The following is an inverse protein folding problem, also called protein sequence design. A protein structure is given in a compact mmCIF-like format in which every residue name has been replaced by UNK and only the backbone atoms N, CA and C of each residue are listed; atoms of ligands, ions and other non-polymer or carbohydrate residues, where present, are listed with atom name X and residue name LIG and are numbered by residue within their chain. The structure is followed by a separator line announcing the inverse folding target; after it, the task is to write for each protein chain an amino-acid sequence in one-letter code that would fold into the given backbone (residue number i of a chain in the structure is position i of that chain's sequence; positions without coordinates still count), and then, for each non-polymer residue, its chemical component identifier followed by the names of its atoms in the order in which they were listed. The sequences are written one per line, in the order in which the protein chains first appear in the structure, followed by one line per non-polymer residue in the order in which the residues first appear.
data_IF_491504657325
#
_entry.id   IF_491504657325
#
_cell.length_a   1.000
_cell.length_b   1.000
_cell.length_c   1.000
_cell.angle_alpha   90.00
_cell.angle_beta   90.00
_cell.angle_gamma   90.00
#
_symmetry.space_group_name_H-M   'P 1'
#
loop_
_entity.id
_entity.type
_entity.pdbx_description
1 polymer ?
#
# COMPACT_ATOMS: atom_id res chain seq x y z
N UNK A 1 -58.74 20.26 -5.68
CA UNK A 1 -58.61 21.68 -6.30
C UNK A 1 -57.12 22.15 -6.79
N UNK A 2 -57.12 22.75 -7.94
CA UNK A 2 -55.89 22.52 -8.97
C UNK A 2 -54.95 23.14 -8.24
N UNK A 3 -54.64 23.51 -7.43
CA UNK A 3 -53.13 24.18 -6.52
C UNK A 3 -52.78 22.91 -5.75
N UNK A 4 -53.69 22.30 -4.71
CA UNK A 4 -53.57 21.24 -3.92
C UNK A 4 -53.28 20.43 -5.32
N UNK A 5 -53.72 19.86 -5.99
CA UNK A 5 -53.29 18.48 -6.84
C UNK A 5 -52.46 18.63 -7.45
N UNK A 6 -51.79 19.83 -7.65
CA UNK A 6 -50.26 19.96 -8.45
C UNK A 6 -49.58 20.37 -7.09
N UNK A 7 -49.56 19.83 -5.86
CA UNK A 7 -48.59 19.91 -4.95
C UNK A 7 -48.61 18.49 -4.20
N UNK A 8 -49.81 17.54 -3.82
CA UNK A 8 -50.07 16.16 -3.37
C UNK A 8 -50.07 15.67 -4.05
N UNK A 9 -50.48 15.75 -5.42
CA UNK A 9 -51.00 14.63 -6.47
C UNK A 9 -52.36 14.68 -6.59
N UNK A 10 -53.38 14.39 -7.56
CA UNK A 10 -54.34 14.76 -7.76
C UNK A 10 -55.47 13.08 -8.12
N UNK A 11 -56.24 12.44 -8.61
CA UNK A 11 -56.85 10.85 -8.78
C UNK A 11 -56.10 10.97 -9.68
N UNK A 12 -55.54 11.13 -10.59
CA UNK A 12 -54.76 10.92 -11.81
C UNK A 12 -53.50 10.98 -12.48
N UNK A 13 -52.51 11.81 -10.92
CA UNK A 13 -51.46 11.97 -11.25
C UNK A 13 -50.30 12.45 -9.97
N UNK A 14 -48.68 12.10 -10.63
CA UNK A 14 -47.69 12.66 -9.61
C UNK A 14 -47.98 13.59 -9.19
N UNK A 15 -47.91 14.13 -7.43
CA UNK A 15 -47.43 15.64 -7.12
C UNK A 15 -46.00 16.28 -7.26
N UNK A 16 -46.01 17.49 -6.87
CA UNK A 16 -44.68 17.48 -6.57
C UNK A 16 -44.03 16.43 -5.41
N UNK A 17 -45.28 16.91 -4.26
CA UNK A 17 -44.39 16.28 -3.36
C UNK A 17 -44.57 14.35 -3.39
N UNK A 18 -44.88 13.83 -4.05
CA UNK A 18 -44.17 12.58 -4.40
C UNK A 18 -43.29 12.37 -5.37
N UNK A 19 -42.96 13.41 -6.36
CA UNK A 19 -41.89 13.26 -7.15
C UNK A 19 -40.50 13.86 -6.28
N UNK A 20 -40.54 14.37 -5.33
CA UNK A 20 -39.58 15.11 -4.08
C UNK A 20 -39.17 13.90 -3.58
N UNK A 21 -40.30 13.05 -2.71
CA UNK A 21 -40.03 11.47 -2.34
C UNK A 21 -39.60 10.76 -2.88
N UNK A 22 -39.66 10.14 -3.92
CA UNK A 22 -39.16 9.43 -4.60
C UNK A 22 -37.41 9.86 -5.12
N UNK A 23 -37.72 10.86 -5.65
CA UNK A 23 -35.84 11.99 -5.70
C UNK A 23 -35.26 11.71 -3.87
N UNK A 24 -35.82 12.08 -3.06
CA UNK A 24 -35.03 11.39 -1.51
C UNK A 24 -34.80 9.93 -1.49
N UNK A 25 -35.67 9.19 -1.61
CA UNK A 25 -35.49 7.80 -1.58
C UNK A 25 -34.74 7.41 -2.54
N UNK A 26 -34.31 7.59 -4.00
CA UNK A 26 -33.42 7.27 -4.72
C UNK A 26 -31.71 7.86 -4.66
N UNK A 27 -31.77 8.67 -3.14
CA UNK A 27 -30.57 9.09 -2.73
C UNK A 27 -30.67 8.71 -0.98
N UNK A 28 -31.16 8.62 -0.67
CA UNK A 28 -31.37 8.12 1.08
C UNK A 28 -31.34 6.72 1.65
N UNK A 29 -32.30 6.56 0.20
CA UNK A 29 -33.01 4.68 0.88
C UNK A 29 -31.12 3.66 0.53
N UNK A 30 -31.42 2.47 1.73
CA UNK A 30 -30.84 1.52 1.93
C UNK A 30 -30.04 1.29 0.28
N UNK A 31 -29.23 1.11 -0.23
CA UNK A 31 -29.05 0.60 -1.56
C UNK A 31 -28.97 1.99 -2.75
N UNK A 32 -29.61 2.73 -1.76
CA UNK A 32 -29.70 4.55 -2.67
C UNK A 32 -28.54 4.73 -2.82
N UNK A 33 -28.09 6.41 -3.76
CA UNK A 33 -26.83 6.93 -3.88
C UNK A 33 -25.77 7.18 -2.55
N UNK A 34 -26.28 7.68 -1.92
CA UNK A 34 -25.29 7.78 -0.63
C UNK A 34 -25.25 6.55 0.05
N UNK A 35 -25.80 5.74 0.43
CA UNK A 35 -25.47 4.18 0.53
C UNK A 35 -23.88 3.31 0.00
N UNK A 36 -24.56 3.81 -1.46
CA UNK A 36 -23.63 3.20 -2.17
C UNK A 36 -22.00 4.39 -2.30
N UNK A 37 -21.99 5.61 -2.32
CA UNK A 37 -21.11 6.38 -1.84
C UNK A 37 -20.18 5.52 -0.84
N UNK A 38 -21.14 5.57 0.56
CA UNK A 38 -20.29 4.91 1.38
C UNK A 38 -19.34 3.79 1.23
N UNK A 39 -20.21 2.72 1.03
CA UNK A 39 -20.04 1.07 1.02
C UNK A 39 -18.71 1.25 0.03
N UNK A 40 -18.76 2.71 -1.54
CA UNK A 40 -17.07 2.48 -2.39
C UNK A 40 -16.49 3.13 -1.60
N UNK A 41 -16.84 4.47 -0.70
CA UNK A 41 -15.34 4.65 0.18
C UNK A 41 -15.29 3.91 1.22
N UNK A 42 -15.67 2.60 2.08
CA UNK A 42 -14.99 1.74 2.91
C UNK A 42 -14.39 0.79 2.08
N UNK A 43 -15.10 0.45 0.87
CA UNK A 43 -14.32 -0.62 -0.07
C UNK A 43 -13.11 0.08 -0.30
N UNK A 44 -12.57 1.32 -0.49
CA UNK A 44 -11.24 1.97 -1.14
C UNK A 44 -10.54 2.12 0.28
N UNK A 45 -10.75 2.65 1.43
CA UNK A 45 -10.45 2.43 2.63
C UNK A 45 -9.57 1.03 3.01
N UNK A 46 -10.51 -0.25 2.72
CA UNK A 46 -9.65 -1.55 2.85
C UNK A 46 -8.68 -1.71 1.39
N UNK A 47 -8.86 -1.10 0.58
CA UNK A 47 -8.22 -1.76 -0.37
C UNK A 47 -6.95 -0.91 -0.31
N UNK A 48 -6.64 0.14 0.71
CA UNK A 48 -5.52 1.38 1.09
C UNK A 48 -4.84 0.34 1.89
N UNK A 49 -5.53 -0.27 3.11
CA UNK A 49 -5.12 -0.78 4.11
C UNK A 49 -4.14 -1.66 3.40
N UNK A 50 -5.09 -2.97 2.57
CA UNK A 50 -3.96 -4.52 2.11
C UNK A 50 -2.64 -3.80 0.97
N UNK A 51 -2.83 -2.75 0.75
CA UNK A 51 -1.83 -1.64 0.15
C UNK A 51 -0.58 -1.23 0.85
N UNK A 52 -1.10 -1.00 2.04
CA UNK A 52 -0.24 -0.35 3.52
C UNK A 52 0.31 -1.77 3.55
N UNK A 53 0.14 -2.71 4.16
CA UNK A 53 0.16 -3.79 4.65
C UNK A 53 1.54 -4.59 4.02
N UNK A 54 1.07 -4.63 2.30
CA UNK A 54 1.65 -5.18 1.43
C UNK A 54 3.02 -4.41 1.40
N UNK A 55 3.29 -3.25 1.45
CA UNK A 55 4.33 -2.19 1.14
C UNK A 55 4.93 -2.68 2.61
N UNK A 56 4.78 -2.89 3.71
CA UNK A 56 5.14 -2.62 4.51
C UNK A 56 5.82 -3.92 4.92
N UNK A 57 5.53 -5.22 4.12
CA UNK A 57 5.87 -6.41 3.94
C UNK A 57 7.28 -6.29 3.38
N UNK A 58 7.24 -5.59 2.13
CA UNK A 58 8.16 -5.56 1.39
C UNK A 58 9.45 -4.65 1.68
N UNK A 59 8.81 -3.37 2.70
CA UNK A 59 9.85 -3.29 3.19
C UNK A 59 10.99 -3.70 4.16
N UNK A 60 9.74 -4.14 4.97
CA UNK A 60 10.56 -5.41 5.98
C UNK A 60 11.61 -6.55 5.14
N UNK A 61 11.00 -7.45 4.47
CA UNK A 61 11.53 -8.21 3.49
C UNK A 61 12.87 -7.42 2.96
N UNK A 62 13.07 -6.34 2.75
CA UNK A 62 13.94 -6.15 1.58
C UNK A 62 14.96 -5.13 2.83
N UNK A 63 14.37 -4.77 4.09
CA UNK A 63 15.53 -4.63 5.28
C UNK A 63 16.10 -5.70 5.45
N UNK A 64 15.21 -6.74 6.16
CA UNK A 64 16.41 -7.65 6.74
C UNK A 64 17.65 -8.40 5.85
N UNK A 65 16.83 -8.41 4.24
CA UNK A 65 17.84 -8.68 3.28
C UNK A 65 19.24 -7.95 2.94
N UNK A 66 19.17 -6.43 3.01
CA UNK A 66 20.29 -5.77 3.67
C UNK A 66 21.05 -5.98 4.48
N UNK A 67 20.45 -6.37 5.83
CA UNK A 67 21.11 -6.64 7.22
C UNK A 67 21.61 -8.16 6.62
N UNK A 68 21.21 -8.92 5.94
CA UNK A 68 22.28 -10.17 5.77
C UNK A 68 23.48 -10.14 4.81
N UNK A 69 23.06 -9.22 3.61
CA UNK A 69 23.86 -9.11 2.89
C UNK A 69 25.23 -8.21 3.61
N UNK A 70 24.52 -6.93 4.52
CA UNK A 70 25.62 -6.03 5.48
C UNK A 70 26.34 -7.24 6.14
N UNK A 71 25.98 -7.71 6.38
CA UNK A 71 26.70 -9.01 7.77
C UNK A 71 28.11 -10.23 6.82
N UNK A 72 27.26 -10.33 5.60
CA UNK A 72 27.88 -11.15 4.65
C UNK A 72 28.98 -10.30 4.11
N UNK A 73 28.85 -8.91 3.73
CA UNK A 73 29.91 -7.95 3.30
C UNK A 73 30.89 -8.13 4.38
N UNK A 74 31.11 -7.77 6.06
CA UNK A 74 31.79 -7.26 6.49
C UNK A 74 32.48 -8.53 6.77
N UNK A 75 32.52 -10.09 7.01
CA UNK A 75 32.57 -11.17 7.00
C UNK A 75 34.06 -11.58 5.51
N UNK A 76 33.19 -11.36 4.39
CA UNK A 76 34.32 -10.88 3.28
C UNK A 76 35.20 -9.94 3.05
N UNK A 77 35.11 -8.54 3.90
CA UNK A 77 36.00 -7.86 4.00
C UNK A 77 37.58 -8.38 5.19
N UNK A 78 36.63 -9.05 5.84
CA UNK A 78 37.69 -9.66 6.99
C UNK A 78 38.22 -10.38 6.56
N UNK A 79 37.87 -11.25 5.89
CA UNK A 79 38.48 -12.49 4.90
C UNK A 79 39.50 -12.12 3.94
N UNK A 80 39.17 -10.97 2.99
CA UNK A 80 40.11 -10.35 2.59
C UNK A 80 41.11 -9.72 3.27
N UNK A 81 41.22 -8.87 4.14
CA UNK A 81 41.88 -8.56 5.20
C UNK A 81 43.13 -9.90 5.48
N UNK A 82 42.45 -10.68 6.09
CA UNK A 82 43.34 -12.15 6.52
C UNK A 82 44.36 -12.42 4.97
N UNK A 83 44.09 -13.07 4.03
CA UNK A 83 44.45 -13.17 2.93
C UNK A 83 45.27 -12.41 2.21
N UNK A 84 44.99 -10.97 2.05
CA UNK A 84 45.92 -9.72 1.70
C UNK A 84 47.23 -9.97 2.87
N UNK A 85 47.13 -9.97 4.22
CA UNK A 85 48.67 -10.09 5.02
C UNK A 85 48.90 -11.30 4.65
N UNK A 86 47.86 -12.20 4.45
CA UNK A 86 48.79 -13.59 4.24
C UNK A 86 49.74 -13.62 2.70
N UNK A 87 49.43 -13.19 1.94
CA UNK A 87 49.87 -13.06 0.61
C UNK A 87 51.08 -11.94 1.18
N UNK A 88 51.14 -10.78 1.45
CA UNK A 88 52.22 -9.89 2.15
C UNK A 88 53.40 -10.89 2.13
N UNK A 89 53.07 -11.76 3.80
CA UNK A 89 54.02 -12.49 4.38
C UNK A 89 54.81 -13.48 2.95
N UNK A 90 54.13 -14.00 2.48
CA UNK A 90 54.44 -14.80 1.30
C UNK A 90 55.29 -14.16 0.21
N UNK A 91 55.49 -13.08 0.32
CA UNK A 91 56.08 -11.84 -1.01
C UNK A 91 57.10 -11.42 -0.29
N UNK A 92 57.06 -11.09 0.87
CA UNK A 92 58.50 -11.17 1.87
C UNK A 92 59.38 -12.71 2.11
N UNK A 93 58.54 -13.00 2.33
CA UNK A 93 59.22 -14.67 2.08
C UNK A 93 59.98 -14.84 1.01
N UNK A 94 59.47 -14.66 -0.20
CA UNK A 94 60.27 -14.94 -1.24
C UNK A 94 61.21 -13.71 -1.69
N UNK A 95 61.06 -12.81 -1.03
CA UNK A 95 62.12 -11.51 -0.95
C UNK A 95 63.29 -11.86 -0.53
N UNK A 96 63.03 -12.46 0.91
CA UNK A 96 64.35 -13.03 1.72
C UNK A 96 65.02 -14.08 1.27
N UNK A 97 64.04 -15.19 0.68
CA UNK A 97 65.09 -15.93 -0.26
C UNK A 97 65.83 -15.86 -1.32
N UNK A 98 65.34 -15.00 -2.43
CA UNK A 98 66.06 -14.66 -3.47
C UNK A 98 67.11 -13.66 -3.35
N UNK A 99 66.96 -12.72 -2.05
CA UNK A 99 68.16 -11.96 -1.44
C UNK A 99 69.50 -12.64 -0.82
N UNK A 100 69.36 -14.22 -0.56
CA UNK A 100 70.72 -14.98 -0.74
C UNK A 100 71.44 -15.34 -1.60
#
# INVERSE_FOLDING_TARGET
GDLADFFTGGEDGVGLADSLDDTLGAILDDGGLLDNATSGLETRMESLDRQYERTEQSIDATVERYRSQFGQLDSMIASMNQTSSYLTQQFDALNAQLNQ
#
